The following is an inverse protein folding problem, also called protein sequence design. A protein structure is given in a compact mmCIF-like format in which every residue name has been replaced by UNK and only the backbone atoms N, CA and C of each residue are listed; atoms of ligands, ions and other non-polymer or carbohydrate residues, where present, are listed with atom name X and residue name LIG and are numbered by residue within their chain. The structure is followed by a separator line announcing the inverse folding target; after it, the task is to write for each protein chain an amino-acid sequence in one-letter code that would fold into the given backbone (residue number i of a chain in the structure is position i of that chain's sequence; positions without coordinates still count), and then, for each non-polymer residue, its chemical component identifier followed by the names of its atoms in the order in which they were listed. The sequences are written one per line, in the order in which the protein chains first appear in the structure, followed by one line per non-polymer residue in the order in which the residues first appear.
data_IF_642020185768
#
_entry.id   IF_642020185768
#
_cell.length_a   1.000
_cell.length_b   1.000
_cell.length_c   1.000
_cell.angle_alpha   90.00
_cell.angle_beta   90.00
_cell.angle_gamma   90.00
#
_symmetry.space_group_name_H-M   'P 1'
#
loop_
_entity.id
_entity.type
_entity.pdbx_description
1 polymer ?
#
# COMPACT_ATOMS: atom_id res chain seq x y z
N UNK A 1 -11.07 17.77 -24.99
CA UNK A 1 -9.87 17.54 -23.74
C UNK A 1 -10.51 18.07 -22.27
N UNK A 2 -11.52 19.31 -22.23
CA UNK A 2 -12.12 19.52 -21.19
C UNK A 2 -12.79 18.40 -20.05
N UNK A 3 -12.83 17.30 -20.44
CA UNK A 3 -13.49 16.13 -19.68
C UNK A 3 -12.47 15.49 -19.18
N UNK A 4 -11.34 15.16 -19.90
CA UNK A 4 -10.33 14.41 -18.96
C UNK A 4 -9.72 15.16 -18.33
N UNK A 5 -9.30 16.43 -18.42
CA UNK A 5 -8.93 16.95 -17.43
C UNK A 5 -9.95 17.38 -16.07
N UNK A 6 -11.25 17.30 -16.05
CA UNK A 6 -12.10 17.24 -15.26
C UNK A 6 -12.38 16.28 -14.70
N UNK A 7 -11.63 14.58 -15.01
CA UNK A 7 -11.68 13.15 -14.43
C UNK A 7 -10.49 13.10 -13.90
N UNK A 8 -9.11 13.49 -14.23
CA UNK A 8 -8.28 13.57 -13.50
C UNK A 8 -8.31 14.10 -12.20
N UNK A 9 -8.87 15.35 -12.33
CA UNK A 9 -9.21 16.69 -11.20
C UNK A 9 -10.41 16.03 -9.85
N UNK A 10 -10.77 14.81 -10.35
CA UNK A 10 -11.72 14.06 -9.43
C UNK A 10 -10.76 13.81 -8.06
N UNK A 11 -9.70 14.75 -7.55
CA UNK A 11 -8.79 13.97 -6.37
C UNK A 11 -8.41 12.58 -6.02
N UNK A 12 -9.62 11.29 -6.16
CA UNK A 12 -9.60 10.10 -5.80
C UNK A 12 -8.93 9.67 -6.67
N UNK A 13 -8.49 10.09 -8.43
CA UNK A 13 -7.92 9.04 -9.52
C UNK A 13 -5.84 10.25 -9.94
N UNK A 14 -5.96 10.84 -8.93
CA UNK A 14 -4.56 11.40 -8.96
C UNK A 14 -3.69 10.49 -7.99
N UNK A 15 -4.35 10.30 -6.77
CA UNK A 15 -3.95 9.19 -5.54
C UNK A 15 -3.70 7.89 -5.90
N UNK A 16 -4.95 7.92 -6.73
CA UNK A 16 -5.01 6.20 -7.12
C UNK A 16 -3.71 5.82 -8.42
N UNK A 17 -3.61 6.85 -9.74
CA UNK A 17 -2.47 6.80 -10.06
C UNK A 17 -1.28 7.09 -9.66
N UNK A 18 -0.77 7.96 -8.69
CA UNK A 18 0.21 7.84 -8.24
C UNK A 18 0.93 6.32 -7.22
N UNK A 19 -0.20 6.35 -6.63
CA UNK A 19 -0.02 4.77 -5.70
C UNK A 19 0.29 3.31 -6.75
N UNK A 20 -0.08 3.13 -8.14
CA UNK A 20 -0.19 2.53 -8.94
C UNK A 20 1.42 2.81 -9.35
N UNK A 21 1.48 3.74 -10.01
CA UNK A 21 2.75 3.98 -10.39
C UNK A 21 4.29 4.16 -9.49
N UNK A 22 4.10 4.16 -8.46
CA UNK A 22 4.84 3.79 -7.38
C UNK A 22 5.10 2.47 -6.42
N UNK A 23 4.04 1.69 -7.12
CA UNK A 23 3.87 0.47 -6.81
C UNK A 23 4.48 -0.58 -7.97
N UNK A 24 4.34 -0.12 -9.02
CA UNK A 24 4.81 -0.50 -10.11
C UNK A 24 6.78 -0.12 -10.29
N UNK A 25 6.76 0.61 -10.23
CA UNK A 25 8.55 1.41 -10.44
C UNK A 25 9.18 0.73 -9.16
N UNK A 26 8.84 0.53 -7.61
CA UNK A 26 9.55 0.01 -6.68
C UNK A 26 9.07 -1.63 -7.10
N UNK A 27 8.64 -2.25 -7.48
CA UNK A 27 7.96 -3.47 -8.13
C UNK A 27 9.51 -3.70 -8.75
N UNK A 28 9.64 -2.79 -9.88
CA UNK A 28 10.94 -2.94 -10.80
C UNK A 28 11.76 -2.86 -10.47
N UNK A 29 12.54 -1.87 -9.18
CA UNK A 29 13.62 -1.50 -8.83
C UNK A 29 14.07 -2.82 -8.19
N UNK A 30 13.34 -3.44 -7.37
CA UNK A 30 13.58 -4.86 -6.20
C UNK A 30 13.56 -5.88 -7.12
N UNK A 31 13.22 -6.21 -8.22
CA UNK A 31 13.37 -7.25 -9.44
C UNK A 31 14.71 -7.19 -9.81
N UNK A 32 15.35 -5.93 -9.92
CA UNK A 32 16.11 -5.82 -10.53
C UNK A 32 17.37 -5.98 -9.62
N UNK A 33 17.27 -5.64 -8.62
CA UNK A 33 18.31 -5.54 -7.44
C UNK A 33 18.34 -7.46 -7.36
N UNK A 34 17.08 -8.36 -7.58
CA UNK A 34 17.21 -10.00 -7.52
C UNK A 34 18.21 -10.59 -8.56
N UNK A 35 17.33 -10.15 -9.62
CA UNK A 35 18.11 -10.73 -11.08
C UNK A 35 19.81 -9.86 -10.79
N UNK A 36 20.16 -9.09 -10.24
CA UNK A 36 21.55 -8.65 -10.12
C UNK A 36 22.52 -9.89 -9.18
N UNK A 37 21.49 -9.94 -8.36
CA UNK A 37 22.10 -10.63 -6.77
C UNK A 37 22.35 -12.33 -7.12
N UNK A 38 21.12 -12.82 -8.17
CA UNK A 38 21.59 -13.92 -8.74
C UNK A 38 22.39 -13.99 -9.76
N UNK A 39 22.89 -12.98 -10.68
CA UNK A 39 23.98 -12.93 -11.88
C UNK A 39 24.80 -12.89 -10.88
N UNK A 40 25.22 -12.91 -9.61
CA UNK A 40 26.77 -12.87 -8.51
C UNK A 40 27.14 -14.25 -8.13
N UNK A 41 26.03 -15.41 -8.42
CA UNK A 41 26.05 -16.57 -7.69
C UNK A 41 27.02 -17.19 -8.84
N UNK A 42 27.62 -18.22 -8.13
CA UNK A 42 28.65 -19.03 -8.98
C UNK A 42 28.25 -19.75 -9.62
N UNK A 43 28.54 -20.28 -11.01
CA UNK A 43 27.75 -21.00 -11.99
C UNK A 43 27.36 -22.49 -11.19
N UNK A 44 28.13 -22.71 -9.96
CA UNK A 44 27.18 -24.29 -9.57
C UNK A 44 25.20 -23.74 -8.90
N UNK A 45 25.49 -22.70 -9.24
CA UNK A 45 24.09 -22.68 -8.48
C UNK A 45 23.13 -22.44 -9.71
N UNK A 46 23.62 -22.04 -11.15
CA UNK A 46 22.95 -21.67 -12.14
C UNK A 46 22.24 -22.85 -12.61
N UNK A 47 21.81 -24.04 -12.21
CA UNK A 47 21.14 -25.20 -12.13
C UNK A 47 19.71 -24.81 -11.37
N UNK A 48 19.61 -24.22 -10.30
CA UNK A 48 18.49 -23.87 -9.80
C UNK A 48 18.21 -22.38 -9.97
N UNK A 49 19.22 -21.65 -10.37
CA UNK A 49 19.12 -20.06 -10.08
C UNK A 49 19.48 -19.39 -11.85
N UNK A 50 18.95 -20.44 -13.00
CA UNK A 50 18.62 -19.83 -13.99
C UNK A 50 18.82 -18.41 -14.71
N UNK A 51 19.08 -17.89 -15.47
CA UNK A 51 18.37 -16.22 -15.54
C UNK A 51 17.66 -16.86 -17.21
N UNK A 52 17.34 -18.28 -17.44
CA UNK A 52 17.23 -18.25 -18.88
C UNK A 52 15.39 -18.04 -18.63
N UNK A 53 14.71 -17.72 -19.78
CA UNK A 53 13.25 -17.71 -19.34
C UNK A 53 12.50 -18.40 -19.38
N UNK A 54 12.26 -19.81 -19.56
CA UNK A 54 11.94 -20.75 -19.66
C UNK A 54 12.53 -22.06 -18.78
N UNK A 55 13.49 -22.43 -18.17
CA UNK A 55 13.80 -22.82 -17.58
C UNK A 55 13.40 -22.77 -15.64
N UNK A 56 13.30 -23.85 -15.32
CA UNK A 56 12.69 -23.92 -13.75
C UNK A 56 13.59 -22.99 -12.85
N UNK A 57 14.83 -22.77 -13.11
CA UNK A 57 15.89 -21.79 -12.65
C UNK A 57 15.20 -20.09 -12.62
N UNK A 58 14.43 -19.84 -13.70
CA UNK A 58 13.81 -18.60 -13.62
C UNK A 58 12.77 -18.57 -12.98
N UNK A 59 12.18 -19.54 -12.67
CA UNK A 59 10.53 -19.61 -11.62
C UNK A 59 10.92 -19.57 -10.06
N UNK A 60 12.05 -19.99 -9.87
CA UNK A 60 12.79 -19.99 -8.69
C UNK A 60 12.77 -18.66 -8.71
N UNK A 61 13.65 -18.22 -8.91
CA UNK A 61 14.10 -16.54 -9.03
C UNK A 61 12.84 -15.75 -8.71
N UNK A 62 11.60 -15.67 -9.85
CA UNK A 62 10.51 -15.09 -9.36
C UNK A 62 10.40 -15.21 -8.06
N UNK A 63 9.87 -16.75 -7.36
CA UNK A 63 9.75 -16.59 -6.52
C UNK A 63 10.27 -15.94 -5.11
N UNK A 64 12.13 -16.07 -5.09
CA UNK A 64 12.38 -15.73 -4.79
C UNK A 64 12.41 -14.36 -4.55
N UNK A 65 11.99 -12.93 -5.79
CA UNK A 65 11.99 -11.86 -5.74
C UNK A 65 10.98 -11.91 -5.29
N UNK A 66 9.79 -12.52 -5.60
CA UNK A 66 8.46 -12.17 -4.67
C UNK A 66 8.94 -12.21 -3.22
N UNK A 67 8.93 -13.21 -2.69
CA UNK A 67 9.46 -13.22 -0.74
C UNK A 67 9.97 -11.95 -0.31
N UNK A 68 11.11 -11.32 -1.40
CA UNK A 68 12.21 -10.61 -1.21
C UNK A 68 11.30 -9.38 -1.09
N UNK A 69 10.77 -8.99 -2.12
CA UNK A 69 9.98 -7.82 -2.24
C UNK A 69 8.68 -7.55 -1.23
N UNK A 70 8.04 -8.61 -0.85
CA UNK A 70 7.30 -8.82 0.49
C UNK A 70 8.10 -8.41 1.51
N UNK A 71 9.21 -9.25 2.46
CA UNK A 71 9.93 -9.26 3.04
C UNK A 71 11.10 -7.31 2.92
N UNK A 72 10.86 -6.70 1.89
CA UNK A 72 11.14 -5.23 2.01
C UNK A 72 9.99 -4.60 2.50
N UNK A 73 9.07 -4.96 1.55
CA UNK A 73 7.46 -3.83 1.98
C UNK A 73 7.16 -3.62 3.47
N UNK A 74 7.25 -5.32 3.85
CA UNK A 74 7.00 -5.37 5.48
C UNK A 74 7.68 -4.54 6.40
N UNK A 75 8.98 -4.92 6.42
CA UNK A 75 10.00 -4.46 7.25
C UNK A 75 10.62 -3.05 7.13
N UNK A 76 10.55 -2.19 5.98
CA UNK A 76 10.79 -0.88 5.41
C UNK A 76 9.49 0.09 5.09
N UNK A 77 8.40 -0.35 5.08
CA UNK A 77 7.03 -0.16 5.13
C UNK A 77 6.54 0.19 6.24
N UNK A 78 5.83 -1.60 6.01
CA UNK A 78 4.71 -1.40 7.05
C UNK A 78 4.87 -1.26 8.70
N UNK A 79 6.25 -2.32 8.74
CA UNK A 79 6.72 -1.87 10.40
C UNK A 79 7.31 -0.63 10.61
N UNK A 80 8.08 0.09 10.26
CA UNK A 80 8.05 1.40 10.79
C UNK A 80 6.69 1.87 10.89
N UNK A 81 6.05 2.40 9.87
CA UNK A 81 4.03 2.81 9.47
C UNK A 81 3.62 2.49 10.99
N UNK A 82 3.51 1.33 11.07
CA UNK A 82 2.36 0.81 12.38
C UNK A 82 3.63 1.42 13.75
N UNK A 83 4.49 1.40 13.73
CA UNK A 83 5.24 2.13 14.62
C UNK A 83 5.35 3.55 15.45
N UNK A 84 5.41 4.29 13.95
CA UNK A 84 5.30 5.75 13.94
C UNK A 84 3.43 6.00 14.04
N UNK A 85 3.03 4.99 13.05
CA UNK A 85 1.73 5.42 13.70
C UNK A 85 0.85 5.41 15.06
N UNK A 86 1.42 4.25 16.01
CA UNK A 86 1.77 4.38 17.09
C UNK A 86 2.19 5.34 18.29
N UNK A 87 3.17 5.85 17.49
CA UNK A 87 4.15 6.81 18.24
C UNK A 87 3.48 8.66 17.53
N UNK A 88 2.52 8.76 16.78
CA UNK A 88 2.52 10.16 16.38
C UNK A 88 0.85 10.36 16.29
N UNK A 89 0.24 8.68 15.92
CA UNK A 89 -1.65 8.70 16.12
C UNK A 89 -1.68 7.80 17.16
N UNK A 90 -1.78 8.01 18.45
CA UNK A 90 -2.17 7.00 19.45
C UNK A 90 -3.50 6.95 19.24
N UNK A 91 -4.04 6.17 18.36
CA UNK A 91 -5.50 5.68 17.91
C UNK A 91 -6.36 6.85 18.35
N UNK A 92 -6.12 8.05 17.34
CA UNK A 92 -7.17 8.62 17.45
C UNK A 92 -8.33 7.41 16.84
N UNK A 93 -9.28 7.40 17.63
CA UNK A 93 -10.74 6.68 17.53
C UNK A 93 -10.92 7.61 15.74
N UNK A 94 -11.07 6.92 14.88
CA UNK A 94 -11.40 7.47 13.56
C UNK A 94 -12.22 8.68 14.13
N UNK A 95 -11.84 9.80 14.18
CA UNK A 95 -12.54 10.97 14.81
C UNK A 95 -13.61 10.41 14.05
N UNK A 96 -14.66 10.11 14.83
CA UNK A 96 -16.03 10.46 14.42
C UNK A 96 -16.53 10.94 13.38
N UNK A 97 -16.59 10.46 12.36
CA UNK A 97 -16.39 11.26 10.95
C UNK A 97 -17.02 12.69 10.67
N UNK A 98 -16.92 13.50 10.56
CA UNK A 98 -17.57 14.88 11.11
C UNK A 98 -19.14 14.66 10.35
N UNK A 99 -19.56 14.20 9.59
CA UNK A 99 -20.91 13.17 9.57
C UNK A 99 -21.66 12.53 10.92
N UNK A 100 -21.02 11.66 11.27
CA UNK A 100 -21.11 10.97 12.75
C UNK A 100 -21.25 11.75 14.03
N UNK A 101 -20.59 12.96 13.59
CA UNK A 101 -20.19 13.63 14.86
C UNK A 101 -21.85 14.42 14.85
N UNK A 102 -21.69 14.85 14.10
CA UNK A 102 -23.13 15.78 13.76
C UNK A 102 -24.47 14.59 13.98
N UNK A 103 -24.24 13.91 13.56
CA UNK A 103 -24.87 12.83 13.48
C UNK A 103 -25.62 12.63 15.38
N UNK A 104 -24.59 12.46 15.97
CA UNK A 104 -24.75 12.27 17.39
C UNK A 104 -25.15 13.98 18.02
N UNK A 105 -24.81 14.87 17.69
CA UNK A 105 -25.31 16.04 17.73
C UNK A 105 -26.78 16.74 17.62
N UNK A 106 -27.11 15.78 16.65
CA UNK A 106 -28.64 16.01 15.74
C UNK A 106 -29.48 14.48 16.87
N UNK A 107 -28.83 13.65 16.76
CA UNK A 107 -29.63 12.44 17.77
C UNK A 107 -29.90 13.29 19.25
N UNK A 108 -28.82 13.37 19.69
CA UNK A 108 -28.94 14.46 21.35
C UNK A 108 -29.68 15.70 21.37
N UNK A 109 -29.94 16.41 20.21
CA UNK A 109 -30.82 17.77 19.99
C UNK A 109 -31.82 17.26 20.00
N UNK A 110 -32.31 15.89 19.11
CA UNK A 110 -34.06 15.50 18.79
C UNK A 110 -33.81 14.78 20.24
N UNK A 111 -32.94 13.97 21.03
CA UNK A 111 -33.63 13.64 22.43
C UNK A 111 -33.91 14.60 23.36
N UNK A 112 -33.70 15.73 23.56
CA UNK A 112 -34.20 17.25 24.23
C UNK A 112 -35.24 17.98 23.91
N UNK A 113 -35.59 17.76 22.59
CA UNK A 113 -36.44 18.25 21.78
C UNK A 113 -38.14 17.23 22.34
N UNK A 114 -37.56 15.74 21.99
CA UNK A 114 -38.68 14.65 22.13
C UNK A 114 -39.06 15.23 24.22
N UNK A 115 -37.62 15.30 25.01
CA UNK A 115 -38.24 15.88 26.65
C UNK A 115 -38.89 17.02 26.67
N UNK A 116 -39.26 18.12 25.65
CA UNK A 116 -39.84 18.88 26.50
C UNK A 116 -41.63 19.00 25.62
N UNK A 117 -41.40 17.79 24.59
CA UNK A 117 -42.55 17.92 24.21
C UNK A 117 -43.99 17.07 25.01
N UNK A 118 -43.71 16.59 26.35
CA UNK A 118 -44.23 16.20 27.70
C UNK A 118 -44.49 17.14 28.51
#
# INVERSE_FOLDING_TARGET
MTGFKNFILRGNLIELATAFIMAAAFAAVVTKFVEWLTGLMPDSASSYFSTEAQSFGAFLNAVVAFLLIAAVVYYLIVLPYTKAKERFFPAEDKGTPADVALLEEIRDLLAAQNNRSV
#
